data_IF_299668267602
#
_entry.id   IF_299668267602
#
_cell.length_a   1.000
_cell.length_b   1.000
_cell.length_c   1.000
_cell.angle_alpha   90.00
_cell.angle_beta   90.00
_cell.angle_gamma   90.00
#
_symmetry.space_group_name_H-M   'P 1'
#
loop_
_entity.id
_entity.type
_entity.pdbx_description
1 polymer ?
#
# COMPACT_ATOMS: atom_id res chain seq x y z
N UNK A 1 -51.45 14.94 37.90
CA UNK A 1 -50.97 14.27 38.25
C UNK A 1 -50.52 13.11 37.17
N UNK A 2 -51.47 12.41 37.13
CA UNK A 2 -51.17 10.71 36.02
C UNK A 2 -50.92 11.22 34.36
N UNK A 3 -51.28 12.15 33.95
CA UNK A 3 -50.62 12.55 32.76
C UNK A 3 -49.10 12.93 32.48
N UNK A 4 -48.70 13.23 33.67
CA UNK A 4 -46.89 13.18 33.48
C UNK A 4 -45.89 11.92 33.59
N UNK A 5 -46.99 11.12 35.30
CA UNK A 5 -46.34 9.78 35.17
C UNK A 5 -46.39 8.62 33.73
N UNK A 6 -47.22 9.31 32.60
CA UNK A 6 -47.43 8.33 31.63
C UNK A 6 -46.31 8.75 30.38
N UNK A 7 -45.84 10.23 30.70
CA UNK A 7 -44.77 10.49 29.64
C UNK A 7 -43.22 10.07 30.11
N UNK A 8 -43.02 10.14 31.93
CA UNK A 8 -41.88 9.34 32.26
C UNK A 8 -41.75 8.41 32.18
N UNK A 9 -42.80 7.20 32.25
CA UNK A 9 -43.00 5.93 31.68
C UNK A 9 -42.81 5.78 29.91
N UNK A 10 -42.56 6.33 29.27
CA UNK A 10 -42.68 6.49 27.69
C UNK A 10 -41.31 6.93 27.66
N UNK A 11 -40.76 8.00 28.38
CA UNK A 11 -39.53 8.49 27.66
C UNK A 11 -37.91 7.39 28.54
N UNK A 12 -39.04 6.68 29.53
CA UNK A 12 -37.94 5.59 30.29
C UNK A 12 -37.57 4.39 29.24
N UNK A 13 -39.05 3.89 28.58
CA UNK A 13 -38.86 2.91 27.29
C UNK A 13 -38.66 3.46 26.07
N UNK A 14 -38.02 4.92 25.50
CA UNK A 14 -37.13 5.42 24.70
C UNK A 14 -35.91 5.28 25.02
N UNK A 15 -35.70 5.12 26.51
CA UNK A 15 -33.79 4.76 26.90
C UNK A 15 -33.69 3.07 26.84
N UNK A 16 -34.31 2.03 26.02
CA UNK A 16 -34.58 0.76 25.02
C UNK A 16 -32.46 0.77 25.70
N UNK A 17 -33.01 0.02 26.42
CA UNK A 17 -31.22 -0.89 26.78
C UNK A 17 -30.99 -1.48 25.88
N UNK A 18 -29.91 -1.26 24.95
CA UNK A 18 -29.48 -2.49 23.68
C UNK A 18 -28.86 -3.60 24.70
N UNK A 19 -29.34 -4.17 24.22
CA UNK A 19 -29.70 -5.86 24.99
C UNK A 19 -27.99 -6.61 24.63
N UNK A 20 -27.38 -6.15 23.93
CA UNK A 20 -25.71 -6.57 23.10
C UNK A 20 -25.49 -5.20 22.67
N UNK A 21 -23.86 -5.26 23.39
CA UNK A 21 -22.87 -4.63 22.65
C UNK A 21 -22.33 -5.07 21.93
N UNK A 22 -22.46 -4.87 20.36
CA UNK A 22 -21.72 -4.57 19.32
C UNK A 22 -20.25 -5.02 19.04
N UNK A 23 -19.29 -5.41 18.91
CA UNK A 23 -17.97 -5.75 19.19
C UNK A 23 -17.59 -4.62 17.91
N UNK A 24 -18.24 -4.37 16.83
CA UNK A 24 -17.69 -3.20 15.99
C UNK A 24 -18.29 -1.62 16.49
N UNK A 25 -18.61 -1.66 17.72
CA UNK A 25 -18.88 -0.35 18.43
C UNK A 25 -17.53 0.13 19.33
N UNK A 26 -16.88 -0.80 19.23
CA UNK A 26 -15.01 -0.91 20.20
C UNK A 26 -14.19 -1.05 19.15
N UNK A 27 -14.55 -1.39 17.62
CA UNK A 27 -13.56 -1.62 16.59
C UNK A 27 -12.56 -0.45 16.87
N UNK A 28 -11.68 -0.29 17.06
CA UNK A 28 -10.10 0.72 16.94
C UNK A 28 -9.52 0.09 15.31
N UNK A 29 -9.37 0.88 14.60
CA UNK A 29 -8.61 1.04 13.29
C UNK A 29 -6.73 0.59 14.33
N UNK A 30 -6.22 -0.16 13.78
CA UNK A 30 -5.10 -0.80 13.89
C UNK A 30 -4.24 0.98 12.73
N UNK A 31 -2.98 1.05 13.15
CA UNK A 31 -1.93 1.74 12.36
C UNK A 31 -1.41 1.23 11.23
N UNK A 32 -1.55 1.94 9.80
CA UNK A 32 -1.03 1.12 8.37
C UNK A 32 0.10 1.43 7.95
N UNK A 33 1.03 1.21 6.81
CA UNK A 33 1.95 1.90 6.30
C UNK A 33 1.00 2.56 5.28
N UNK A 34 2.09 4.25 4.85
CA UNK A 34 1.46 5.07 4.11
C UNK A 34 2.60 5.29 3.08
N UNK A 35 2.37 5.09 2.16
CA UNK A 35 3.17 5.67 0.76
C UNK A 35 3.16 6.51 -0.14
N UNK A 36 4.08 6.91 -0.30
CA UNK A 36 3.53 8.35 -1.10
C UNK A 36 4.82 8.22 -2.18
N UNK A 37 4.41 8.32 -3.42
CA UNK A 37 5.41 8.28 -4.78
C UNK A 37 5.78 9.87 -4.98
N UNK A 38 7.02 10.02 -5.37
CA UNK A 38 6.85 11.05 -5.94
C UNK A 38 6.97 11.00 -7.60
N UNK A 39 5.99 11.29 -7.95
CA UNK A 39 5.43 11.36 -9.24
C UNK A 39 5.99 11.77 -10.52
N UNK A 40 7.03 13.29 -10.04
CA UNK A 40 8.04 14.05 -10.86
C UNK A 40 9.05 13.32 -10.59
N UNK A 41 9.47 12.53 -10.14
CA UNK A 41 10.75 11.32 -10.68
C UNK A 41 10.34 10.16 -11.29
N UNK A 42 9.00 9.73 -11.78
CA UNK A 42 8.56 8.66 -12.52
C UNK A 42 9.19 8.55 -13.61
N UNK A 43 9.60 7.94 -14.53
CA UNK A 43 10.13 7.74 -15.82
C UNK A 43 8.87 7.80 -16.62
N UNK A 44 7.63 7.61 -16.71
CA UNK A 44 6.50 7.65 -17.14
C UNK A 44 5.01 8.37 -16.46
N UNK A 45 4.03 8.90 -16.23
CA UNK A 45 2.78 8.40 -15.75
C UNK A 45 2.84 7.77 -14.94
N UNK A 46 2.22 8.35 -13.43
CA UNK A 46 1.73 7.39 -12.58
C UNK A 46 0.95 8.08 -12.05
N UNK A 47 0.47 7.72 -10.90
CA UNK A 47 -0.59 8.51 -9.65
C UNK A 47 -0.06 7.69 -8.18
N UNK A 48 -0.20 9.20 -7.57
CA UNK A 48 0.21 8.87 -6.02
C UNK A 48 -0.61 7.52 -5.17
N UNK A 49 -1.59 7.44 -5.60
CA UNK A 49 -2.30 6.70 -5.36
C UNK A 49 -2.20 5.22 -6.06
N UNK A 50 -1.69 4.76 -6.99
CA UNK A 50 -1.43 3.78 -7.46
C UNK A 50 -0.31 2.96 -7.20
N UNK A 51 0.56 3.39 -6.19
CA UNK A 51 1.64 2.93 -5.30
C UNK A 51 2.57 2.04 -6.40
N UNK A 52 2.48 2.12 -7.78
CA UNK A 52 3.36 2.24 -8.69
C UNK A 52 4.28 2.97 -9.70
N UNK A 53 5.17 2.98 -9.42
CA UNK A 53 6.24 3.97 -10.26
C UNK A 53 6.63 3.10 -12.00
N UNK A 54 7.09 3.64 -12.76
CA UNK A 54 8.28 2.98 -14.35
C UNK A 54 9.01 3.56 -14.43
N UNK A 55 10.20 2.27 -14.86
CA UNK A 55 10.77 2.72 -15.42
C UNK A 55 10.69 2.68 -17.05
N UNK A 56 11.01 3.26 -17.91
CA UNK A 56 11.04 2.79 -19.01
C UNK A 56 12.29 2.59 -20.11
N UNK A 57 12.62 1.09 -20.50
CA UNK A 57 13.38 0.49 -21.24
C UNK A 57 13.83 1.10 -22.54
N UNK A 58 12.79 2.15 -22.69
CA UNK A 58 13.26 2.56 -24.40
C UNK A 58 14.03 3.72 -24.05
N UNK A 59 14.60 3.98 -23.25
CA UNK A 59 15.42 4.92 -22.87
C UNK A 59 17.14 4.59 -22.59
N UNK A 60 18.04 4.79 -23.29
CA UNK A 60 19.49 3.88 -23.43
C UNK A 60 19.96 3.66 -21.79
N UNK A 61 19.54 5.36 -21.19
CA UNK A 61 20.45 5.45 -19.77
C UNK A 61 19.37 4.74 -18.57
N UNK A 62 18.11 3.80 -19.36
CA UNK A 62 17.21 3.64 -17.74
C UNK A 62 18.06 3.13 -16.49
N UNK A 63 19.00 2.16 -16.74
CA UNK A 63 19.41 1.41 -15.36
C UNK A 63 19.78 2.86 -14.37
N UNK A 64 20.71 3.91 -14.53
CA UNK A 64 20.93 4.99 -14.11
C UNK A 64 20.51 6.16 -13.95
N UNK A 65 19.72 6.60 -15.10
CA UNK A 65 19.55 7.78 -15.34
C UNK A 65 17.93 8.01 -14.91
N UNK A 66 17.25 7.10 -14.79
CA UNK A 66 15.87 6.83 -13.91
C UNK A 66 15.69 6.83 -12.78
N UNK A 67 14.83 7.42 -11.91
CA UNK A 67 14.34 7.00 -10.14
C UNK A 67 13.18 6.61 -10.25
N UNK A 68 13.14 5.90 -8.77
CA UNK A 68 12.05 5.36 -8.23
C UNK A 68 12.05 6.07 -6.70
N UNK A 69 11.64 7.36 -6.05
CA UNK A 69 11.33 7.66 -5.10
C UNK A 69 9.76 7.54 -4.83
N UNK A 70 9.86 7.38 -3.37
CA UNK A 70 8.29 7.28 -2.20
C UNK A 70 9.00 7.66 -1.07
N UNK A 71 8.05 7.90 -0.12
CA UNK A 71 8.44 8.35 1.27
C UNK A 71 7.16 7.10 1.74
N UNK A 72 8.03 6.22 3.16
CA UNK A 72 6.98 5.78 4.07
C UNK A 72 7.32 6.77 5.42
N UNK A 73 5.50 6.83 5.58
CA UNK A 73 5.00 6.91 7.10
C UNK A 73 3.83 5.95 7.21
N UNK A 74 2.97 5.98 8.15
CA UNK A 74 1.71 5.85 8.32
C UNK A 74 0.98 6.81 8.87
N UNK A 75 -0.77 5.29 8.88
CA UNK A 75 -1.54 6.06 8.90
C UNK A 75 -2.17 5.98 9.94
N UNK A 76 -2.31 6.76 11.35
CA UNK A 76 -2.37 6.57 12.81
C UNK A 76 -4.19 6.33 12.47
N UNK A 77 -4.34 5.56 12.52
CA UNK A 77 -6.67 5.55 12.41
C UNK A 77 -6.93 5.59 13.51
N UNK A 78 -6.71 6.42 14.28
CA UNK A 78 -6.96 7.05 15.96
C UNK A 78 -7.50 5.62 16.71
N UNK A 79 -6.45 4.77 17.30
CA UNK A 79 -6.13 5.03 18.77
C UNK A 79 -5.99 3.08 19.06
N UNK A 80 -5.29 2.32 18.62
CA UNK A 80 -5.55 1.06 19.29
C UNK A 80 -3.74 1.11 19.88
N UNK A 81 -2.88 1.33 19.07
CA UNK A 81 -1.28 1.19 19.53
C UNK A 81 -1.13 2.39 17.90
N UNK A 82 0.47 2.80 18.45
CA UNK A 82 1.50 3.03 17.14
C UNK A 82 2.15 1.79 16.68
N UNK A 83 2.62 2.11 15.33
CA UNK A 83 3.79 1.48 15.17
C UNK A 83 5.29 1.58 15.62
N UNK A 84 5.63 0.02 16.29
CA UNK A 84 7.01 0.40 16.88
C UNK A 84 7.82 0.47 15.97
N UNK A 85 7.86 -0.26 14.88
CA UNK A 85 9.04 -0.20 13.43
C UNK A 85 8.36 -0.85 12.75
N UNK A 86 8.14 -0.69 11.31
CA UNK A 86 7.93 -0.86 9.94
C UNK A 86 9.08 -1.68 9.21
N UNK A 87 9.40 -3.12 9.10
CA UNK A 87 10.43 -3.81 8.46
C UNK A 87 10.07 -3.64 6.91
N UNK A 88 11.11 -3.47 6.08
CA UNK A 88 10.71 -3.17 4.56
C UNK A 88 11.51 -4.50 4.17
N UNK A 89 10.80 -4.91 3.13
CA UNK A 89 11.46 -6.01 2.45
C UNK A 89 10.95 -5.80 0.76
N UNK A 90 12.09 -6.36 -0.07
CA UNK A 90 12.46 -5.89 -1.24
C UNK A 90 12.42 -7.23 -2.45
N UNK A 91 12.05 -7.42 -3.58
CA UNK A 91 12.48 -8.43 -4.10
C UNK A 91 11.90 -7.92 -5.84
N UNK A 92 12.56 -8.88 -6.82
CA UNK A 92 11.79 -8.59 -8.34
C UNK A 92 11.38 -9.27 -8.39
N UNK A 93 9.80 -9.16 -9.36
CA UNK A 93 9.19 -10.07 -9.94
C UNK A 93 9.09 -10.16 -11.27
N UNK A 94 8.75 -11.41 -12.06
CA UNK A 94 8.84 -11.49 -13.51
C UNK A 94 7.20 -11.27 -13.79
N UNK A 95 6.48 -10.86 -15.05
CA UNK A 95 5.53 -10.28 -15.32
C UNK A 95 4.84 -11.26 -15.51
N UNK A 96 3.67 -11.39 -14.94
CA UNK A 96 2.28 -12.43 -15.21
C UNK A 96 1.82 -12.71 -16.77
N UNK A 97 1.48 -13.43 -17.28
CA UNK A 97 1.00 -13.59 -18.37
C UNK A 97 -0.25 -12.89 -18.92
N UNK A 98 -1.33 -11.97 -17.81
CA UNK A 98 -2.17 -10.97 -18.25
C UNK A 98 -0.92 -9.62 -18.20
N UNK A 99 -0.59 -9.02 -19.19
CA UNK A 99 -0.05 -7.25 -18.72
C UNK A 99 -1.15 -6.64 -18.25
N UNK A 100 -0.58 -6.01 -17.86
CA UNK A 100 -1.73 -4.87 -17.39
C UNK A 100 -1.76 -3.44 -17.78
N UNK A 101 -3.19 -2.68 -18.11
CA UNK A 101 -2.88 -1.88 -19.17
C UNK A 101 -2.71 -0.43 -18.58
N UNK A 102 -1.48 0.20 -19.64
CA UNK A 102 -0.80 1.48 -19.18
C UNK A 102 -1.54 2.23 -20.40
N UNK A 103 -1.64 3.92 -19.78
CA UNK A 103 -1.26 4.42 -18.94
C UNK A 103 -2.16 3.65 -17.80
N UNK A 104 -1.82 3.92 -16.48
CA UNK A 104 -2.29 3.61 -15.41
C UNK A 104 -4.35 3.83 -15.32
N UNK A 105 -5.12 3.03 -15.55
CA UNK A 105 -6.25 3.96 -15.25
C UNK A 105 -6.64 3.60 -13.94
N UNK A 106 -6.65 4.93 -13.16
CA UNK A 106 -7.42 4.57 -11.39
C UNK A 106 -9.19 4.67 -12.03
N UNK A 107 -9.42 3.91 -10.95
CA UNK A 107 -11.19 4.22 -10.52
C UNK A 107 -11.23 5.58 -10.26
N UNK A 108 -11.83 6.05 -11.22
CA UNK A 108 -12.28 7.34 -11.18
C UNK A 108 -13.75 7.38 -11.01
N UNK A 109 -14.22 8.24 -10.23
CA UNK A 109 -15.88 8.92 -9.39
C UNK A 109 -16.38 7.04 -9.63
N UNK A 110 -16.95 6.58 -8.36
CA UNK A 110 -17.67 5.26 -8.25
C UNK A 110 -18.09 4.08 -8.75
N UNK A 111 -17.12 3.42 -9.84
CA UNK A 111 -16.93 2.83 -10.39
C UNK A 111 -15.94 1.33 -9.78
N UNK A 112 -16.33 0.57 -8.92
CA UNK A 112 -15.75 -0.25 -8.65
C UNK A 112 -14.72 -1.33 -9.94
N UNK A 113 -13.74 -1.02 -9.56
CA UNK A 113 -12.57 -1.79 -10.76
C UNK A 113 -13.15 -2.79 -10.85
N UNK A 114 -13.28 -3.67 -11.84
CA UNK A 114 -13.63 -5.14 -12.36
C UNK A 114 -12.81 -5.83 -12.26
N UNK A 115 -11.30 -5.64 -12.26
CA UNK A 115 -10.05 -6.23 -12.48
C UNK A 115 -9.22 -5.61 -11.86
N UNK A 116 -8.14 -6.29 -11.39
CA UNK A 116 -7.23 -6.12 -10.45
C UNK A 116 -5.74 -5.38 -11.70
N UNK A 117 -5.81 -4.24 -11.82
CA UNK A 117 -5.24 -2.99 -12.98
C UNK A 117 -3.54 -3.91 -12.49
N UNK A 118 -2.56 -4.13 -11.27
CA UNK A 118 -1.66 -4.45 -11.09
C UNK A 118 -1.97 -5.20 -9.89
N UNK A 119 -2.19 -6.51 -9.60
CA UNK A 119 -1.87 -7.26 -8.46
C UNK A 119 -0.79 -7.95 -7.80
N UNK A 120 0.03 -6.85 -7.12
CA UNK A 120 1.84 -7.12 -6.64
C UNK A 120 1.12 -8.29 -5.62
N UNK A 121 1.80 -8.98 -5.36
CA UNK A 121 1.87 -9.67 -4.38
C UNK A 121 1.92 -9.11 -2.55
N UNK A 122 1.31 -8.40 -1.61
CA UNK A 122 1.31 -8.44 -0.36
C UNK A 122 2.01 -9.04 0.41
N UNK A 123 1.94 -10.56 0.28
CA UNK A 123 2.37 -11.75 1.33
C UNK A 123 4.14 -11.71 0.99
N UNK A 124 4.63 -11.50 2.43
CA UNK A 124 6.11 -11.82 2.30
C UNK A 124 6.61 -12.85 2.09
N UNK A 125 7.52 -13.35 1.06
CA UNK A 125 7.75 -14.43 0.07
C UNK A 125 9.09 -15.14 0.78
N UNK A 126 9.53 -16.05 0.91
CA UNK A 126 10.82 -16.73 1.74
C UNK A 126 12.28 -16.11 0.59
N UNK A 127 11.69 -15.82 -0.89
CA UNK A 127 12.80 -15.19 -1.54
C UNK A 127 12.67 -13.45 -1.15
N UNK A 128 11.91 -12.85 -0.21
CA UNK A 128 12.03 -11.79 -0.65
C UNK A 128 13.32 -11.22 0.49
N UNK A 129 13.70 -10.08 0.31
CA UNK A 129 14.77 -9.76 0.88
C UNK A 129 14.75 -8.73 1.82
N UNK A 130 14.76 -8.77 3.08
CA UNK A 130 15.01 -8.38 4.27
C UNK A 130 15.94 -6.48 4.10
N UNK A 131 15.43 -5.40 3.68
CA UNK A 131 16.23 -4.56 3.26
C UNK A 131 16.41 -3.30 4.31
N UNK A 132 15.24 -2.73 5.13
CA UNK A 132 15.51 -1.81 6.29
C UNK A 132 14.28 -2.16 7.07
N UNK A 133 14.91 -1.93 8.57
CA UNK A 133 13.74 -1.71 9.78
C UNK A 133 13.60 0.08 10.25
N UNK A 134 12.24 1.04 9.80
CA UNK A 134 12.29 2.09 9.72
C UNK A 134 11.30 2.19 11.69
N UNK A 135 11.99 3.11 12.12
CA UNK A 135 11.82 3.29 13.64
C UNK A 135 11.35 4.65 13.66
N UNK A 136 11.78 5.95 12.43
CA UNK A 136 11.36 6.99 12.70
C UNK A 136 10.72 7.71 11.31
N UNK A 137 10.00 8.02 11.42
CA UNK A 137 8.52 8.67 10.10
C UNK A 137 8.72 10.27 9.84
N UNK A 138 8.34 10.15 8.68
CA UNK A 138 8.46 9.83 7.11
C UNK A 138 9.69 9.73 7.47
N UNK A 139 9.96 8.11 6.39
CA UNK A 139 11.27 8.17 5.69
C UNK A 139 11.29 8.19 4.36
N UNK A 140 12.39 8.65 4.16
CA UNK A 140 12.36 8.57 2.06
C UNK A 140 13.37 7.68 1.63
N UNK A 141 12.96 7.19 0.53
CA UNK A 141 13.71 5.84 -0.37
C UNK A 141 13.78 7.03 -1.79
N UNK A 142 15.18 6.54 -2.72
CA UNK A 142 15.11 6.51 -3.77
C UNK A 142 16.40 5.50 -4.12
N UNK A 143 15.41 5.36 -5.28
CA UNK A 143 16.39 3.72 -6.04
C UNK A 143 16.87 3.91 -7.48
N UNK A 144 17.71 4.00 -8.21
CA UNK A 144 17.97 3.94 -9.77
C UNK A 144 17.50 2.44 -10.10
N UNK A 145 17.39 1.73 -10.97
CA UNK A 145 17.30 0.00 -11.50
C UNK A 145 18.45 -0.89 -11.29
N UNK A 146 19.77 0.06 -11.12
CA UNK A 146 20.90 -0.35 -10.83
C UNK A 146 20.99 -1.04 -9.13
N UNK A 147 20.81 0.39 -8.69
CA UNK A 147 20.51 -0.12 -7.00
C UNK A 147 19.54 -1.00 -6.58
N UNK A 148 18.21 -1.23 -6.92
CA UNK A 148 17.60 -2.50 -6.94
C UNK A 148 17.62 -3.45 -7.53
N UNK A 149 18.95 -3.40 -8.89
CA UNK A 149 19.20 -4.97 -9.39
C UNK A 149 20.25 -5.44 -8.25
N UNK A 150 21.32 -4.18 -7.64
CA UNK A 150 21.97 -5.08 -6.83
C UNK A 150 21.78 -5.19 -5.80
N UNK A 151 20.71 -4.89 -5.25
CA UNK A 151 19.75 -5.31 -3.53
C UNK A 151 19.31 -6.75 -4.17
N UNK A 152 18.44 -7.03 -5.25
CA UNK A 152 17.92 -8.25 -5.54
C UNK A 152 18.56 -9.23 -6.29
N UNK A 153 19.94 -8.69 -6.50
CA UNK A 153 20.40 -10.15 -7.89
C UNK A 153 19.99 -9.74 -8.77
N UNK A 154 18.98 -9.44 -9.92
CA UNK A 154 18.87 -9.17 -10.41
C UNK A 154 19.81 -8.84 -11.79
N UNK A 155 19.77 -9.42 -13.02
CA UNK A 155 20.45 -9.11 -14.19
C UNK A 155 19.46 -7.97 -15.26
N UNK A 156 20.11 -6.58 -14.82
CA UNK A 156 18.97 -6.12 -16.15
C UNK A 156 19.03 -5.88 -17.42
N UNK A 157 19.47 -7.04 -17.79
CA UNK A 157 19.95 -7.34 -19.24
C UNK A 157 18.84 -8.17 -19.65
N UNK A 158 18.23 -9.03 -18.49
CA UNK A 158 17.21 -10.15 -18.83
C UNK A 158 15.73 -9.66 -18.18
N UNK A 159 15.86 -8.23 -18.13
CA UNK A 159 14.59 -7.73 -17.36
C UNK A 159 13.83 -7.17 -19.03
N UNK A 160 12.33 -7.39 -18.94
CA UNK A 160 11.16 -7.29 -19.79
C UNK A 160 10.33 -6.52 -19.70
N UNK A 161 9.90 -5.72 -20.20
CA UNK A 161 7.95 -4.93 -19.97
C UNK A 161 7.35 -5.86 -19.43
N UNK A 162 6.89 -5.20 -17.76
CA UNK A 162 5.89 -5.99 -16.61
C UNK A 162 7.02 -5.95 -16.05
N UNK A 163 7.92 -6.48 -16.14
CA UNK A 163 8.62 -7.04 -14.77
C UNK A 163 9.36 -5.87 -13.60
N UNK A 164 9.00 -6.20 -12.64
CA UNK A 164 8.79 -5.60 -11.47
C UNK A 164 9.52 -5.23 -10.57
N UNK A 165 10.06 -4.55 -9.36
CA UNK A 165 10.62 -4.69 -8.22
C UNK A 165 9.53 -4.01 -7.45
N UNK A 166 9.62 -4.63 -6.32
CA UNK A 166 8.58 -4.68 -5.23
C UNK A 166 9.06 -4.63 -3.62
N UNK A 167 8.47 -3.64 -2.97
CA UNK A 167 8.75 -3.60 -1.48
C UNK A 167 7.55 -3.84 -0.75
N UNK A 168 7.33 -4.84 0.07
CA UNK A 168 6.83 -4.93 1.41
C UNK A 168 6.43 -4.78 2.58
N UNK A 169 5.71 -4.33 3.20
CA UNK A 169 5.71 -4.12 4.85
C UNK A 169 5.31 -4.96 5.89
N UNK A 170 6.33 -5.29 6.86
CA UNK A 170 5.49 -5.54 8.26
C UNK A 170 5.87 -4.56 9.23
N UNK A 171 4.67 -4.35 9.67
CA UNK A 171 4.29 -3.58 11.03
C UNK A 171 4.55 -3.94 12.17
N UNK A 172 5.20 -3.86 13.34
CA UNK A 172 5.25 -4.34 14.72
C UNK A 172 4.66 -2.95 15.16
N UNK A 173 3.99 -3.27 16.04
CA UNK A 173 2.69 -1.91 16.67
C UNK A 173 3.51 -2.25 18.54
N UNK A 174 3.66 -1.14 19.25
CA UNK A 174 3.99 -1.15 20.31
C UNK A 174 3.46 -1.92 21.33
N UNK A 175 2.35 -2.11 21.15
CA UNK A 175 1.42 -3.51 22.04
C UNK A 175 1.88 -4.91 21.93
N UNK A 176 2.81 -4.82 21.04
CA UNK A 176 3.70 -6.61 20.58
C UNK A 176 3.12 -7.21 19.46
N UNK A 177 1.95 -6.72 18.51
CA UNK A 177 1.50 -7.33 17.62
C UNK A 177 1.91 -6.87 16.11
N UNK A 178 2.25 -7.95 15.47
CA UNK A 178 3.37 -8.03 14.19
C UNK A 178 2.15 -8.25 13.17
N UNK A 179 2.05 -7.31 12.58
CA UNK A 179 1.06 -7.50 11.11
C UNK A 179 1.86 -7.64 9.83
N UNK A 180 2.08 -8.75 9.64
CA UNK A 180 2.96 -9.49 8.46
C UNK A 180 1.50 -9.45 7.02
N UNK A 181 1.04 -9.33 7.01
CA UNK A 181 -0.14 -9.10 5.47
C UNK A 181 -1.64 -7.97 6.24
N UNK A 182 -1.74 -7.55 5.42
CA UNK A 182 -3.32 -7.01 5.65
C UNK A 182 -3.98 -7.60 4.27
N UNK A 183 -5.39 -7.52 4.19
CA UNK A 183 -5.86 -8.36 3.79
C UNK A 183 -6.03 -7.62 2.03
N UNK A 184 -5.83 -8.50 1.04
CA UNK A 184 -5.12 -8.08 -0.17
C UNK A 184 -6.30 -6.97 -1.16
N UNK A 185 -7.67 -6.98 -0.81
CA UNK A 185 -9.01 -6.20 -0.79
C UNK A 185 -8.75 -4.98 -0.54
N UNK A 186 -8.05 -4.72 0.94
CA UNK A 186 -8.07 -3.69 1.25
C UNK A 186 -6.63 -2.72 1.03
N UNK A 187 -5.57 -3.20 0.27
CA UNK A 187 -4.53 -2.95 -0.56
C UNK A 187 -4.74 -2.91 -1.97
N UNK A 188 -5.72 -2.58 -2.67
CA UNK A 188 -5.68 -2.31 -4.27
C UNK A 188 -5.38 -0.90 -4.88
N UNK A 189 -4.63 -1.20 -5.14
CA UNK A 189 -3.93 0.18 -5.96
C UNK A 189 -4.80 1.06 -6.73
N UNK A 190 -5.97 0.72 -7.26
CA UNK A 190 -7.28 1.41 -7.96
C UNK A 190 -8.31 1.86 -7.10
N UNK A 191 -8.24 1.60 -5.90
CA UNK A 191 -9.35 1.92 -4.94
C UNK A 191 -8.98 3.15 -3.78
N UNK A 192 -7.51 3.46 -3.74
CA UNK A 192 -7.31 4.43 -2.82
C UNK A 192 -7.70 4.14 -1.57
N UNK A 193 -7.20 3.22 -0.97
CA UNK A 193 -7.68 2.58 -0.07
C UNK A 193 -6.49 2.93 1.69
N UNK A 194 -7.47 3.12 2.28
CA UNK A 194 -6.21 4.07 3.69
C UNK A 194 -5.12 2.47 4.09
N UNK A 195 -4.82 1.77 3.45
CA UNK A 195 -3.56 0.61 3.92
C UNK A 195 -2.56 0.37 2.46
N UNK A 196 -1.74 1.04 2.87
CA UNK A 196 -0.58 0.67 1.80
C UNK A 196 0.20 -0.97 2.31
N UNK A 197 -0.08 -1.78 1.81
CA UNK A 197 0.93 -2.89 2.15
C UNK A 197 2.27 -2.94 1.00
N UNK A 198 2.29 -2.50 0.26
CA UNK A 198 3.89 -2.70 -0.59
C UNK A 198 3.68 -1.52 -1.33
N UNK A 199 4.75 -0.96 -2.41
CA UNK A 199 4.90 0.01 -3.38
C UNK A 199 6.19 -0.49 -4.29
N UNK A 200 5.92 -0.44 -5.59
CA UNK A 200 6.75 -0.73 -6.87
C UNK A 200 7.59 -0.14 -7.76
N UNK A 201 8.21 -0.46 -8.89
CA UNK A 201 8.15 0.28 -9.64
C UNK A 201 8.45 -0.93 -11.09
N UNK A 202 7.76 -0.87 -11.92
CA UNK A 202 7.91 -1.49 -13.29
C UNK A 202 8.33 -0.80 -14.24
N UNK A 203 8.99 -1.97 -15.19
CA UNK A 203 9.67 -1.71 -16.69
C UNK A 203 8.35 -1.83 -17.56
N UNK A 204 8.88 -0.51 -18.57
CA UNK A 204 7.86 -0.78 -19.19
C UNK A 204 8.68 -0.31 -20.89
N UNK A 205 8.25 -0.71 -21.60
CA UNK A 205 8.96 -0.06 -23.02
C UNK A 205 7.87 0.76 -24.12
N UNK A 206 8.27 2.27 -23.74
CA UNK A 206 7.66 3.52 -24.51
C UNK A 206 8.38 4.50 -25.21
N UNK A 207 8.46 3.85 -26.45
CA UNK A 207 9.20 5.53 -27.09
C UNK A 207 8.84 6.49 -26.65
N UNK A 208 9.59 7.33 -25.96
CA UNK A 208 8.82 9.05 -25.75
C UNK A 208 9.41 9.98 -27.25
#
# INVERSE_FOLDING_TARGET
>A
MKKHLLIYAIAMILFSCKTVDYDWENFVFTATPKVTLNVAKSALPTEQTAKVSFFNLADPDFATGQEFEWELDYYDAEGRAKPLDIEVYVNFYRSENTAPVYPIVLSLAGVFPTQPQFPLPSRIMPNDIFFDRVTTFPKKYSFTPEDLAEITGIDLSTVRTNDYFLFKFVVTMEDGQRIVLFDPKSCDETRGELCDCRVGARFKNIPL
#
